data_IF_378376694447
#
_entry.id   IF_378376694447
#
_cell.length_a   1.000
_cell.length_b   1.000
_cell.length_c   1.000
_cell.angle_alpha   90.00
_cell.angle_beta   90.00
_cell.angle_gamma   90.00
#
_symmetry.space_group_name_H-M   'P 1'
#
loop_
_entity.id
_entity.type
_entity.pdbx_description
1 polymer ?
#
# COMPACT_ATOMS: atom_id res chain seq x y z
N UNK A 1 -3.55 24.29 1.64
CA UNK A 1 -4.01 22.64 1.25
C UNK A 1 -2.81 21.75 1.32
N UNK A 2 -2.76 20.98 1.79
CA UNK A 2 -1.18 20.18 1.81
C UNK A 2 -0.63 19.94 0.03
N UNK A 3 0.52 20.42 0.07
CA UNK A 3 1.10 20.51 -1.39
C UNK A 3 1.91 19.01 -1.82
N UNK A 4 1.89 18.23 -0.55
CA UNK A 4 2.70 17.20 -1.09
C UNK A 4 3.01 16.33 -1.79
N UNK A 5 3.72 15.60 -2.92
CA UNK A 5 3.07 14.39 -3.36
C UNK A 5 2.96 12.94 -2.87
N UNK A 6 2.21 12.45 -2.66
CA UNK A 6 2.34 11.21 -1.93
C UNK A 6 2.96 10.05 -2.89
N UNK A 7 2.99 10.38 -4.25
CA UNK A 7 3.90 9.37 -5.09
C UNK A 7 5.52 9.79 -5.15
N UNK A 8 5.85 10.91 -4.52
CA UNK A 8 7.24 11.50 -4.33
C UNK A 8 7.95 10.69 -2.23
N UNK A 9 6.89 10.90 -1.81
CA UNK A 9 7.35 10.59 -0.79
C UNK A 9 7.20 8.91 -0.35
N UNK A 10 6.41 7.95 -1.51
CA UNK A 10 6.67 6.77 -1.52
C UNK A 10 7.90 6.30 -2.43
N UNK A 11 8.12 7.04 -3.39
CA UNK A 11 9.22 6.91 -3.69
C UNK A 11 10.46 6.55 -3.28
N UNK A 12 10.78 7.52 -2.12
CA UNK A 12 12.13 7.93 -1.11
C UNK A 12 11.92 6.27 -0.87
N UNK A 13 11.05 5.71 -0.20
CA UNK A 13 10.48 4.15 0.42
C UNK A 13 11.08 3.19 -0.14
N UNK A 14 10.57 3.50 -1.66
CA UNK A 14 10.92 2.56 -2.50
C UNK A 14 12.10 2.35 -3.20
N UNK A 15 12.90 3.39 -3.05
CA UNK A 15 14.47 3.64 -3.22
C UNK A 15 15.24 2.76 -2.09
N UNK A 16 14.76 2.56 -1.06
CA UNK A 16 15.31 2.03 0.38
C UNK A 16 15.14 0.53 0.15
N UNK A 17 13.97 0.05 -0.21
CA UNK A 17 13.54 -1.18 -0.81
C UNK A 17 14.32 -1.77 -1.71
N UNK A 18 15.03 -0.87 -2.99
CA UNK A 18 15.36 -1.27 -4.03
C UNK A 18 17.11 -1.50 -3.63
N UNK A 19 17.83 -0.75 -2.50
CA UNK A 19 19.02 -0.45 -1.99
C UNK A 19 19.01 -1.75 -1.26
N UNK A 20 18.33 -2.27 -0.80
CA UNK A 20 18.19 -3.03 1.07
C UNK A 20 17.72 -4.66 0.08
N UNK A 21 17.67 -4.72 -1.15
CA UNK A 21 16.75 -5.82 -1.52
C UNK A 21 16.68 -7.28 -0.71
N UNK A 22 18.63 -7.28 -0.57
CA UNK A 22 18.48 -8.83 -0.58
C UNK A 22 18.36 -9.13 1.04
N UNK A 23 18.43 -7.77 1.69
CA UNK A 23 18.23 -8.01 3.34
C UNK A 23 17.12 -7.45 3.69
N UNK A 24 15.54 -7.60 2.49
CA UNK A 24 14.35 -7.57 2.97
C UNK A 24 14.19 -8.77 2.22
N UNK A 25 14.70 -9.49 1.50
CA UNK A 25 13.97 -10.99 0.81
C UNK A 25 13.47 -10.64 -0.53
N UNK A 26 13.24 -9.93 -1.19
CA UNK A 26 12.15 -8.58 -1.94
C UNK A 26 13.00 -9.29 -3.45
N UNK A 27 12.58 -9.63 -4.75
CA UNK A 27 12.68 -9.75 -5.57
C UNK A 27 12.66 -8.34 -6.88
N UNK A 28 13.29 -7.98 -7.52
CA UNK A 28 13.04 -7.08 -8.23
C UNK A 28 13.38 -7.51 -10.15
N UNK A 29 12.28 -7.25 -10.72
CA UNK A 29 12.53 -7.19 -11.85
C UNK A 29 12.04 -5.90 -12.73
N UNK A 30 12.25 -6.08 -14.16
CA UNK A 30 11.53 -4.25 -14.92
C UNK A 30 11.14 -5.60 -16.18
N UNK A 31 9.80 -5.07 -16.77
CA UNK A 31 9.15 -5.42 -17.61
C UNK A 31 9.88 -4.91 -18.78
N UNK A 32 9.00 -5.48 -19.86
CA UNK A 32 9.55 -4.77 -20.72
C UNK A 32 9.29 -3.24 -21.46
N UNK A 33 8.39 -2.85 -21.07
CA UNK A 33 7.79 -1.33 -20.95
C UNK A 33 8.45 -0.65 -19.84
N UNK A 34 9.35 -1.58 -19.19
CA UNK A 34 10.45 -0.14 -18.43
C UNK A 34 9.76 -0.51 -16.93
N UNK A 35 8.77 -0.39 -16.49
CA UNK A 35 8.10 -0.75 -15.07
C UNK A 35 8.74 -1.50 -14.33
N UNK A 36 9.61 -1.14 -13.01
CA UNK A 36 9.84 -1.97 -12.24
C UNK A 36 8.70 -2.71 -11.31
N UNK A 37 8.98 -3.57 -11.12
CA UNK A 37 7.89 -4.91 -9.92
C UNK A 37 8.81 -5.45 -9.14
N UNK A 38 8.55 -5.22 -8.14
CA UNK A 38 8.83 -5.20 -6.83
C UNK A 38 8.04 -6.57 -6.05
N UNK A 39 8.75 -7.93 -6.30
CA UNK A 39 7.78 -9.18 -5.47
C UNK A 39 8.22 -9.06 -4.00
N UNK A 40 7.39 -9.06 -3.38
CA UNK A 40 7.55 -9.40 -1.93
C UNK A 40 6.99 -10.29 -1.24
N UNK A 41 6.48 -11.44 -2.11
CA UNK A 41 5.90 -12.78 -1.28
C UNK A 41 5.75 -13.53 -2.36
N UNK A 42 5.93 -13.56 -3.39
CA UNK A 42 5.32 -14.65 -4.73
C UNK A 42 6.84 -15.81 -5.01
N UNK A 43 7.42 -15.55 -5.20
CA UNK A 43 9.07 -15.69 -5.78
C UNK A 43 10.07 -16.04 -4.52
N UNK A 44 9.83 -14.96 -3.18
CA UNK A 44 10.75 -14.80 -2.01
C UNK A 44 9.68 -14.75 -1.06
N UNK A 45 10.46 -14.54 0.34
CA UNK A 45 9.90 -14.88 1.73
C UNK A 45 9.25 -13.88 2.13
N UNK A 46 10.04 -12.43 1.37
CA UNK A 46 9.68 -11.43 2.58
C UNK A 46 10.46 -11.24 3.62
N UNK A 47 10.14 -10.30 4.09
CA UNK A 47 10.35 -9.96 5.76
C UNK A 47 9.44 -9.24 6.43
N UNK A 48 8.92 -9.10 7.83
CA UNK A 48 8.34 -8.30 8.58
C UNK A 48 9.29 -6.62 8.35
N UNK A 49 10.28 -6.61 8.23
CA UNK A 49 10.76 -5.17 7.45
C UNK A 49 9.86 -4.42 6.02
N UNK A 50 10.39 -5.77 5.39
CA UNK A 50 10.11 -5.22 3.91
C UNK A 50 8.55 -4.83 4.06
N UNK A 51 7.54 -5.63 5.04
CA UNK A 51 5.92 -5.20 5.10
C UNK A 51 6.10 -3.98 5.81
N UNK A 52 7.00 -3.14 6.79
CA UNK A 52 7.16 -2.17 7.30
C UNK A 52 7.13 -1.44 6.61
N UNK A 53 8.12 -1.32 5.46
CA UNK A 53 8.10 -0.22 4.00
C UNK A 53 7.46 -0.45 3.21
N UNK A 54 6.59 -1.27 2.90
CA UNK A 54 5.26 -1.36 2.06
C UNK A 54 3.88 -0.74 2.89
N UNK A 55 3.89 -0.62 3.77
CA UNK A 55 2.91 -0.27 4.95
C UNK A 55 3.19 1.61 5.15
N UNK A 56 4.66 1.67 5.18
CA UNK A 56 4.72 3.50 4.69
C UNK A 56 4.53 3.80 3.08
N UNK A 57 4.92 3.14 2.00
CA UNK A 57 4.39 3.16 0.96
C UNK A 57 3.11 3.74 0.64
N UNK A 58 2.55 2.42 1.12
CA UNK A 58 0.74 2.47 1.28
C UNK A 58 0.18 3.79 1.64
N UNK A 59 0.86 4.62 2.60
CA UNK A 59 0.65 5.72 3.65
C UNK A 59 1.61 6.99 2.53
N UNK A 60 2.08 6.66 1.10
CA UNK A 60 2.38 8.05 0.43
C UNK A 60 3.69 8.10 1.01
N UNK A 61 4.35 8.14 2.22
CA UNK A 61 5.55 8.84 3.20
C UNK A 61 5.11 9.80 3.70
N UNK A 62 4.04 10.20 4.48
CA UNK A 62 2.82 10.49 5.03
C UNK A 62 2.51 10.14 6.51
N UNK A 63 2.96 8.88 6.65
CA UNK A 63 2.91 8.52 7.99
C UNK A 63 4.11 7.14 8.44
N UNK A 64 3.75 6.91 9.90
CA UNK A 64 5.62 5.72 9.77
C UNK A 64 4.57 4.87 10.46
N UNK A 65 5.14 3.49 9.77
CA UNK A 65 5.08 2.49 10.86
C UNK A 65 6.30 1.53 11.54
N UNK A 66 6.08 1.36 12.87
CA UNK A 66 6.75 0.56 13.39
C UNK A 66 6.86 -1.04 13.75
N UNK A 67 7.55 -1.81 13.85
CA UNK A 67 7.26 -3.14 14.63
C UNK A 67 7.10 -3.22 16.04
N UNK A 68 6.52 -3.62 16.62
CA UNK A 68 6.88 -3.56 17.96
C UNK A 68 5.97 -5.12 18.36
N UNK A 69 5.77 -5.68 19.91
CA UNK A 69 5.27 -6.75 20.70
C UNK A 69 3.97 -5.65 21.07
N UNK A 70 2.84 -6.84 21.44
CA UNK A 70 1.45 -6.03 21.86
C UNK A 70 1.11 -7.70 23.13
N UNK A 71 0.16 -7.25 23.71
CA UNK A 71 0.04 -8.35 24.72
C UNK A 71 -1.74 -8.22 24.80
N UNK A 72 -2.19 -9.19 24.20
CA UNK A 72 -3.60 -9.85 24.48
C UNK A 72 -4.22 -10.62 25.33
N UNK A 73 -4.07 -10.58 26.45
CA UNK A 73 -4.77 -11.42 27.49
C UNK A 73 -3.26 -11.86 27.60
N UNK A 74 -3.03 -13.17 27.90
CA UNK A 74 -1.34 -14.13 27.70
C UNK A 74 -0.79 -14.46 26.45
N UNK A 75 -1.59 -13.68 25.25
CA UNK A 75 -1.10 -13.79 24.47
C UNK A 75 0.05 -12.59 24.04
N UNK A 76 1.73 -13.19 23.68
CA UNK A 76 2.58 -12.38 23.26
C UNK A 76 2.25 -12.31 21.65
N UNK A 77 2.19 -10.90 21.03
CA UNK A 77 1.88 -10.71 19.40
C UNK A 77 2.77 -10.23 18.88
N UNK A 78 3.76 -10.44 17.56
CA UNK A 78 4.27 -9.25 16.98
C UNK A 78 3.22 -7.96 16.68
N UNK A 79 3.46 -6.98 16.31
CA UNK A 79 2.64 -6.06 16.33
C UNK A 79 2.96 -4.82 15.27
N UNK A 80 2.14 -3.99 14.80
CA UNK A 80 2.61 -2.80 13.51
C UNK A 80 2.15 -1.53 14.67
N UNK A 81 2.80 -0.62 15.26
CA UNK A 81 1.99 1.05 15.24
C UNK A 81 2.36 1.82 14.55
N UNK A 82 1.17 2.07 13.78
CA UNK A 82 1.14 3.08 12.74
C UNK A 82 0.86 4.70 13.41
N UNK A 83 1.47 5.62 12.62
CA UNK A 83 0.71 7.04 13.01
C UNK A 83 1.13 8.17 12.22
N UNK A 84 0.16 8.96 11.80
CA UNK A 84 0.21 10.05 10.78
C UNK A 84 -0.65 11.53 11.27
N UNK A 85 0.26 12.21 10.92
CA UNK A 85 -0.53 14.07 11.27
C UNK A 85 -1.35 14.43 10.03
N UNK A 86 -1.81 13.43 8.82
CA UNK A 86 -2.32 13.54 7.32
C UNK A 86 -3.29 12.11 7.27
N UNK A 87 -4.31 12.09 8.29
CA UNK A 87 -4.99 10.83 8.05
C UNK A 87 -5.64 11.08 6.98
N UNK A 88 -6.37 11.76 6.55
CA UNK A 88 -7.38 12.07 5.20
C UNK A 88 -6.45 11.51 4.19
N UNK A 89 -5.41 12.26 3.81
CA UNK A 89 -4.33 12.00 2.63
C UNK A 89 -4.01 10.91 2.85
N UNK A 90 -3.05 10.72 3.78
CA UNK A 90 -2.68 9.10 4.18
C UNK A 90 -2.83 8.09 3.64
N UNK A 91 -4.81 7.72 4.40
CA UNK A 91 -5.38 6.80 4.59
C UNK A 91 -6.08 7.05 3.61
N UNK A 92 -6.90 7.69 3.19
CA UNK A 92 -8.16 7.93 2.02
C UNK A 92 -7.77 8.00 0.43
N UNK A 93 -6.40 8.96 0.56
CA UNK A 93 -6.18 9.05 -0.66
C UNK A 93 -4.87 8.57 -1.03
N UNK A 94 -4.17 7.49 -0.46
CA UNK A 94 -2.89 6.92 -0.48
C UNK A 94 -3.43 5.46 0.02
N UNK A 95 -3.45 5.11 1.11
CA UNK A 95 -3.43 3.81 1.68
C UNK A 95 -4.70 2.67 0.79
N UNK A 96 -5.75 3.40 1.26
CA UNK A 96 -7.17 3.12 1.20
C UNK A 96 -7.39 1.87 -0.83
N UNK A 97 -7.44 0.28 -0.60
CA UNK A 97 -7.12 -0.36 -1.11
C UNK A 97 -8.60 -0.14 -1.91
N UNK A 98 -8.71 1.13 -2.35
CA UNK A 98 -9.75 1.47 -3.73
C UNK A 98 -9.71 1.22 -5.10
N UNK A 99 -8.84 0.90 -5.57
CA UNK A 99 -8.46 0.89 -6.76
C UNK A 99 -8.74 -0.68 -7.24
N UNK A 100 -10.04 -1.49 -7.81
CA UNK A 100 -9.79 -2.72 -8.18
C UNK A 100 -9.08 -2.97 -9.49
N UNK A 101 -8.02 -3.91 -10.07
CA UNK A 101 -7.37 -3.90 -11.02
C UNK A 101 -7.82 -5.08 -12.00
N UNK A 102 -8.43 -4.90 -13.05
CA UNK A 102 -9.01 -6.27 -14.01
C UNK A 102 -8.63 -5.81 -15.20
N UNK A 103 -7.17 -6.67 -15.81
CA UNK A 103 -7.14 -6.63 -16.93
C UNK A 103 -7.01 -7.68 -17.17
N UNK A 104 -7.89 -8.49 -18.41
CA UNK A 104 -7.95 -9.88 -18.99
C UNK A 104 -8.41 -10.64 -17.81
N UNK A 105 -7.39 -11.57 -17.43
CA UNK A 105 -7.31 -12.70 -15.96
C UNK A 105 -7.06 -11.97 -14.97
N UNK A 106 -5.94 -11.10 -14.71
CA UNK A 106 -5.51 -10.27 -13.42
C UNK A 106 -6.55 -9.73 -12.78
N UNK A 107 -6.34 -10.06 -11.69
CA UNK A 107 -7.22 -9.28 -10.73
C UNK A 107 -6.39 -9.06 -9.77
N UNK A 108 -6.50 -8.16 -8.94
CA UNK A 108 -5.49 -7.39 -8.03
C UNK A 108 -6.71 -6.17 -7.41
N UNK A 109 -6.24 -6.06 -5.84
CA UNK A 109 -6.73 -4.88 -5.17
C UNK A 109 -5.44 -3.69 -5.29
N UNK A 110 -5.63 -2.51 -5.94
CA UNK A 110 -4.78 -1.87 -5.81
C UNK A 110 -4.81 -0.22 -4.67
N UNK A 111 -3.50 -0.72 -3.91
CA UNK A 111 -3.46 0.49 -3.12
C UNK A 111 -2.27 1.64 -3.31
N UNK A 112 -2.06 2.66 -2.41
CA UNK A 112 -0.72 3.39 -2.12
C UNK A 112 -1.28 4.52 -3.65
N UNK A 113 -0.20 5.26 -3.69
CA UNK A 113 -0.36 6.99 -3.84
C UNK A 113 -0.69 6.75 -5.69
N UNK A 114 -0.38 5.49 -6.23
CA UNK A 114 -0.84 5.87 -7.88
C UNK A 114 -2.48 6.28 -7.87
N UNK A 115 -2.63 5.66 -6.74
CA UNK A 115 -4.34 6.49 -6.76
C UNK A 115 -4.82 7.64 -7.18
N UNK A 116 -3.73 8.19 -6.23
CA UNK A 116 -3.95 9.88 -6.22
C UNK A 116 -3.71 10.74 -7.72
N UNK A 117 -2.67 10.10 -8.47
CA UNK A 117 -2.74 10.23 -10.15
C UNK A 117 -3.80 9.73 -10.41
N UNK A 118 -4.16 8.85 -10.45
CA UNK A 118 -5.15 8.18 -11.42
C UNK A 118 -6.54 8.48 -11.09
N UNK A 119 -7.05 8.60 -10.09
CA UNK A 119 -8.53 9.57 -9.67
C UNK A 119 -9.28 8.50 -10.04
N UNK A 120 -9.28 6.87 -10.13
CA UNK A 120 -10.47 6.45 -10.75
C UNK A 120 -11.81 6.12 -10.04
N UNK A 121 -11.71 6.41 -8.08
CA UNK A 121 -12.49 6.75 -7.36
C UNK A 121 -13.14 8.00 -7.33
N UNK A 122 -13.63 8.75 -8.49
CA UNK A 122 -13.88 10.22 -8.61
C UNK A 122 -14.56 10.45 -7.80
N UNK A 123 -15.25 10.11 -7.04
CA UNK A 123 -16.48 10.60 -5.76
C UNK A 123 -15.73 10.61 -4.32
N UNK A 124 -14.83 10.20 -4.31
CA UNK A 124 -13.82 9.93 -3.06
C UNK A 124 -13.06 10.98 -3.67
N UNK A 125 -12.48 11.28 -4.67
CA UNK A 125 -11.39 12.41 -5.04
C UNK A 125 -11.73 13.58 -4.94
N UNK A 126 -12.91 14.30 -5.69
CA UNK A 126 -13.57 15.10 -5.41
C UNK A 126 -13.92 15.81 -3.82
N UNK A 127 -14.53 14.47 -3.12
CA UNK A 127 -14.79 15.22 -1.52
C UNK A 127 -13.17 15.13 -0.88
N UNK A 128 -12.16 14.83 -1.43
CA UNK A 128 -10.96 14.50 -0.38
C UNK A 128 -9.79 16.01 -1.13
N UNK A 129 -10.69 16.54 -1.94
CA UNK A 129 -9.73 17.55 -2.37
C UNK A 129 -8.51 17.34 -2.93
N UNK A 130 -7.82 16.21 -3.22
CA UNK A 130 -6.66 16.27 -3.34
C UNK A 130 -6.14 15.31 -4.59
N UNK A 131 -5.37 16.11 -5.39
CA UNK A 131 -4.69 15.57 -6.90
C UNK A 131 -3.20 15.15 -6.58
N UNK A 132 -2.84 14.42 -6.32
CA UNK A 132 -0.71 14.43 -6.90
C UNK A 132 -0.62 14.93 -8.35
N UNK A 133 0.33 15.19 -8.47
CA UNK A 133 0.66 15.90 -9.80
C UNK A 133 2.46 15.15 -10.18
N UNK A 134 2.80 14.31 -9.39
CA UNK A 134 4.12 13.45 -9.80
C UNK A 134 3.99 13.01 -11.16
N UNK A 135 4.99 13.04 -11.39
CA UNK A 135 5.64 12.45 -12.87
C UNK A 135 5.88 10.64 -12.88
N UNK A 136 5.81 10.64 -11.44
CA UNK A 136 6.35 8.89 -11.52
C UNK A 136 5.48 8.57 -10.05
N UNK A 137 5.09 7.19 -10.34
CA UNK A 137 3.48 6.52 -9.58
C UNK A 137 4.29 4.95 -8.64
N UNK A 138 3.83 4.90 -7.84
CA UNK A 138 4.03 3.62 -7.04
C UNK A 138 2.22 3.23 -6.98
N UNK A 139 2.47 1.77 -6.80
CA UNK A 139 1.59 1.17 -6.87
C UNK A 139 1.53 -0.29 -5.89
N UNK A 140 1.00 -0.46 -4.95
CA UNK A 140 1.08 -2.11 -4.13
C UNK A 140 -0.40 -2.46 -4.46
N UNK A 141 0.18 -3.85 -4.99
CA UNK A 141 -0.96 -4.66 -5.76
C UNK A 141 -1.15 -5.86 -4.79
N UNK A 142 -2.19 -6.14 -3.85
CA UNK A 142 -2.89 -7.21 -2.94
C UNK A 142 -2.53 -8.79 -4.22
N UNK A 143 -1.72 -9.40 -4.61
CA UNK A 143 -2.21 -10.57 -5.69
C UNK A 143 -0.97 -11.87 -5.52
N UNK A 144 -0.77 -12.76 -6.00
CA UNK A 144 -0.41 -13.61 -5.92
C UNK A 144 0.49 -13.97 -7.22
N UNK A 145 0.00 -13.14 -8.05
CA UNK A 145 0.38 -13.55 -9.58
C UNK A 145 1.30 -11.85 -9.43
N UNK A 146 2.33 -11.90 -10.50
CA UNK A 146 2.75 -10.57 -11.03
C UNK A 146 2.36 -10.41 -11.89
N UNK A 147 1.92 -8.88 -12.35
CA UNK A 147 1.76 -8.53 -13.20
C UNK A 147 2.40 -7.85 -14.87
N UNK A 148 1.79 -8.39 -15.72
CA UNK A 148 2.29 -8.28 -17.43
C UNK A 148 2.48 -6.90 -17.68
N UNK A 149 2.96 -7.13 -18.58
CA UNK A 149 3.06 -5.02 -19.25
C UNK A 149 1.59 -4.68 -19.53
N UNK A 150 1.20 -5.74 -19.95
CA UNK A 150 -0.91 -5.26 -20.62
C UNK A 150 -1.45 -4.80 -18.86
N UNK A 151 -0.81 -5.15 -17.99
CA UNK A 151 -1.50 -4.66 -16.59
C UNK A 151 -0.85 -3.33 -16.00
N UNK A 152 0.45 -3.56 -16.24
CA UNK A 152 1.25 -2.41 -15.65
C UNK A 152 1.35 -1.10 -16.50
N UNK A 153 1.20 -1.21 -18.05
CA UNK A 153 0.27 -0.12 -18.86
C UNK A 153 -0.31 0.62 -18.60
N UNK A 154 -1.73 -0.54 -18.35
CA UNK A 154 -3.05 0.34 -17.99
C UNK A 154 -2.97 0.79 -16.83
N UNK A 155 -2.54 0.39 -15.87
CA UNK A 155 -2.16 1.63 -14.95
C UNK A 155 -1.53 2.71 -14.80
N UNK A 156 -0.17 2.82 -15.46
CA UNK A 156 0.58 4.22 -16.33
C UNK A 156 -0.49 4.57 -17.21
N UNK A 157 -1.18 4.22 -17.94
CA UNK A 157 -2.14 5.05 -18.91
C UNK A 157 -2.78 5.80 -17.83
N UNK A 158 -3.89 5.20 -16.97
CA UNK A 158 -4.65 5.49 -16.01
C UNK A 158 -3.76 6.82 -15.30
N UNK A 159 -2.90 6.55 -14.40
CA UNK A 159 -2.12 7.37 -13.75
C UNK A 159 -1.59 9.16 -14.62
N UNK A 160 -1.71 8.65 -16.20
CA UNK A 160 -0.91 9.81 -16.73
C UNK A 160 0.67 9.82 -16.68
N UNK A 161 1.37 8.41 -17.11
CA UNK A 161 2.65 8.22 -16.76
C UNK A 161 3.06 8.09 -17.53
N UNK A 162 4.49 7.75 -17.91
CA UNK A 162 5.07 6.42 -18.47
C UNK A 162 4.75 4.86 -17.58
N UNK A 163 5.04 3.91 -18.53
CA UNK A 163 5.08 2.59 -17.78
C UNK A 163 6.79 2.27 -17.55
N UNK A 164 7.55 3.38 -17.84
CA UNK A 164 8.92 2.92 -16.97
C UNK A 164 9.06 4.17 -15.67
N UNK A 165 8.18 5.08 -15.55
CA UNK A 165 8.01 6.13 -14.23
C UNK A 165 6.89 5.00 -13.35
N UNK A 166 6.79 3.81 -13.55
CA UNK A 166 5.66 2.93 -12.93
C UNK A 166 6.55 1.95 -11.71
N UNK A 167 6.44 1.92 -10.08
CA UNK A 167 6.59 0.93 -9.49
C UNK A 167 5.75 0.37 -8.96
N UNK A 168 5.79 -0.85 -9.16
CA UNK A 168 4.49 -1.70 -8.56
C UNK A 168 5.43 -2.77 -7.80
N UNK A 169 4.71 -2.91 -6.70
CA UNK A 169 5.00 -4.03 -5.09
C UNK A 169 4.02 -4.48 -5.45
N UNK A 170 4.14 -6.09 -5.43
CA UNK A 170 3.34 -7.07 -5.67
C UNK A 170 3.22 -7.89 -4.28
N UNK A 171 2.19 -8.34 -3.45
CA UNK A 171 2.07 -8.96 -2.09
C UNK A 171 1.17 -9.52 -1.82
N UNK A 172 1.21 -11.29 -1.66
CA UNK A 172 -0.03 -11.78 -1.41
C UNK A 172 -0.36 -11.79 -0.26
N UNK A 173 -1.63 -11.88 0.01
CA UNK A 173 -2.16 -11.68 1.34
C UNK A 173 -1.75 -12.38 2.34
N UNK A 174 -1.53 -14.26 1.47
CA UNK A 174 -1.21 -14.93 2.93
C UNK A 174 0.86 -15.02 2.62
N UNK A 175 1.74 -13.87 2.71
CA UNK A 175 2.77 -13.64 3.19
C UNK A 175 3.11 -12.85 4.35
N UNK A 176 4.21 -12.74 5.22
CA UNK A 176 5.12 -11.70 6.12
C UNK A 176 4.61 -10.49 5.51
N UNK A 177 4.90 -9.79 4.64
CA UNK A 177 5.05 -8.62 4.13
C UNK A 177 3.11 -8.25 3.96
N UNK A 178 2.61 -9.09 3.31
CA UNK A 178 1.23 -8.99 4.03
C UNK A 178 0.26 -8.78 5.15
N UNK A 179 1.21 -9.91 5.30
CA UNK A 179 0.23 -10.15 7.02
C UNK A 179 0.56 -8.31 8.09
N UNK A 180 1.81 -7.72 7.93
CA UNK A 180 2.63 -6.49 7.99
C UNK A 180 1.65 -5.41 7.57
N UNK A 181 1.58 -5.43 6.09
CA UNK A 181 1.12 -4.06 5.64
C UNK A 181 -0.34 -4.15 5.51
N UNK A 182 -1.25 -4.99 6.19
CA UNK A 182 -2.77 -5.28 6.32
C UNK A 182 -2.42 -4.46 7.37
N UNK A 183 -2.02 -5.25 8.27
CA UNK A 183 -2.18 -4.81 9.89
C UNK A 183 -1.79 -3.42 10.25
N UNK A 184 -0.79 -2.88 9.66
CA UNK A 184 -0.78 -1.28 9.16
C UNK A 184 -1.71 -0.57 8.46
N UNK A 185 -3.04 -0.95 8.08
CA UNK A 185 -4.09 -0.48 8.21
C UNK A 185 -5.01 0.23 9.09
N UNK A 186 -4.66 -0.53 10.27
CA UNK A 186 -5.80 0.12 11.12
C UNK A 186 -6.38 1.35 11.77
N UNK A 187 -5.28 2.51 11.34
CA UNK A 187 -6.02 3.98 10.93
C UNK A 187 -6.46 3.95 9.90
N UNK A 188 -6.36 3.33 8.52
CA UNK A 188 -7.15 3.81 7.16
C UNK A 188 -8.47 2.92 7.98
N UNK A 189 -8.84 1.88 8.18
CA UNK A 189 -10.12 0.81 8.08
C UNK A 189 -11.01 2.47 9.29
N UNK A 190 -10.25 2.87 10.53
CA UNK A 190 -10.61 3.79 11.32
C UNK A 190 -11.69 4.72 10.38
N UNK A 191 -10.58 5.64 9.59
CA UNK A 191 -10.83 6.39 8.40
C UNK A 191 -12.05 6.39 7.44
N UNK A 192 -11.64 5.32 6.91
CA UNK A 192 -12.64 5.00 5.97
C UNK A 192 -14.58 4.62 6.75
N UNK A 193 -14.34 3.92 7.78
CA UNK A 193 -15.49 3.68 8.28
C UNK A 193 -16.10 4.91 8.91
N UNK A 194 -15.33 6.28 9.64
CA UNK A 194 -15.92 7.93 9.39
C UNK A 194 -16.28 8.26 8.06
N UNK A 195 -15.40 8.15 6.91
CA UNK A 195 -15.96 8.29 6.19
C UNK A 195 -16.94 8.06 5.27
N UNK A 196 -17.26 6.55 5.38
CA UNK A 196 -18.58 5.97 5.25
C UNK A 196 -19.57 6.03 6.31
N UNK A 197 -19.72 6.61 7.00
CA UNK A 197 -21.15 6.78 7.86
C UNK A 197 -21.14 8.41 8.02
N UNK A 198 -20.78 9.26 7.14
CA UNK A 198 -20.81 10.63 6.43
C UNK A 198 -20.12 11.77 7.60
N UNK A 199 -19.01 11.10 8.55
CA UNK A 199 -18.27 11.95 9.27
C UNK A 199 -17.18 12.84 8.12
N UNK A 200 -17.01 13.90 8.11
CA UNK A 200 -16.27 14.79 7.22
C UNK A 200 -14.61 14.37 7.71
N UNK A 201 -13.70 13.65 6.95
CA UNK A 201 -12.44 13.16 7.42
C UNK A 201 -11.26 14.46 7.53
N UNK A 202 -11.55 15.94 7.21
CA UNK A 202 -10.79 17.00 7.36
C UNK A 202 -10.73 17.30 8.75
N UNK A 203 -11.80 16.90 9.78
CA UNK A 203 -11.90 17.11 11.52
C UNK A 203 -10.97 16.14 11.78
N UNK A 204 -10.23 15.35 11.15
CA UNK A 204 -9.66 14.09 11.29
C UNK A 204 -8.39 14.72 11.70
N UNK A 205 -7.71 15.31 12.65
CA UNK A 205 -6.09 15.86 12.72
C UNK A 205 -5.22 14.62 12.94
N UNK A 206 -5.07 13.48 13.62
CA UNK A 206 -4.10 12.84 13.91
C UNK A 206 -4.62 11.52 13.90
N UNK A 207 -3.97 10.33 13.40
CA UNK A 207 -4.42 9.26 13.47
C UNK A 207 -2.97 8.77 13.94
N UNK A 208 -3.62 7.24 15.30
CA UNK A 208 -2.55 5.99 15.76
C UNK A 208 -3.04 5.36 16.35
N UNK A 209 -2.57 4.02 15.85
CA UNK A 209 -3.46 2.80 15.86
C UNK A 209 -2.13 1.76 15.75
N UNK A 210 -2.80 0.38 17.15
CA UNK A 210 -1.44 -0.32 17.23
C UNK A 210 -3.15 -1.50 16.49
N UNK A 211 -1.87 -2.64 15.61
CA UNK A 211 -2.52 -4.30 15.38
C UNK A 211 -1.80 -4.68 15.57
N UNK A 212 -2.15 -6.56 15.97
CA UNK A 212 -1.09 -7.48 15.98
C UNK A 212 -0.75 -7.78 14.66
N UNK A 213 -0.09 -8.50 14.24
CA UNK A 213 0.39 -8.91 12.66
C UNK A 213 0.01 -10.65 13.13
N UNK A 214 -0.97 -11.08 11.95
CA UNK A 214 -1.45 -12.06 11.38
C UNK A 214 -0.10 -13.08 11.78
N UNK A 215 -0.36 -14.28 11.76
CA UNK A 215 0.34 -15.38 11.47
C UNK A 215 0.19 -15.79 10.16
N UNK A 216 0.87 -16.23 9.06
CA UNK A 216 1.09 -16.66 7.85
C UNK A 216 0.46 -17.61 7.55
N UNK A 217 -0.78 -17.20 6.83
CA UNK A 217 -1.43 -18.25 6.84
C UNK A 217 -1.65 -19.18 5.39
N UNK A 218 -1.73 -20.48 5.06
CA UNK A 218 -1.34 -21.60 4.01
C UNK A 218 -1.88 -20.61 2.73
N UNK A 219 -2.91 -20.16 2.29
CA UNK A 219 -3.98 -19.59 1.36
C UNK A 219 -4.07 -18.35 1.73
N UNK A 220 -4.60 -17.05 0.51
CA UNK A 220 -4.87 -15.91 0.99
C UNK A 220 -6.05 -16.47 1.37
N UNK A 221 -7.10 -16.55 1.17
CA UNK A 221 -8.68 -16.76 1.28
C UNK A 221 -8.56 -16.97 2.69
N UNK A 222 -7.93 -18.07 3.00
CA UNK A 222 -7.90 -17.64 5.04
C UNK A 222 -7.35 -16.84 5.60
N UNK A 223 -5.87 -16.28 4.60
CA UNK A 223 -5.14 -15.10 5.14
C UNK A 223 -6.04 -13.46 5.69
N UNK A 224 -7.11 -13.21 4.35
CA UNK A 224 -7.93 -12.26 4.64
C UNK A 224 -9.31 -12.36 5.67
N UNK A 225 -8.79 -13.46 6.39
CA UNK A 225 -10.04 -13.74 7.24
C UNK A 225 -9.07 -13.62 9.16
N UNK A 226 -7.47 -13.20 8.70
CA UNK A 226 -7.05 -13.37 9.89
C UNK A 226 -6.41 -11.93 10.03
N UNK A 227 -6.18 -11.24 9.10
CA UNK A 227 -5.21 -10.17 8.62
C UNK A 227 -6.27 -8.93 8.83
#
# INVERSE_FOLDING_TARGET
MLNHSVNKGALEIVKIILDEKDSLDCKVSENKNGTTVIDAGIECTGTAELGRLIGETCLGGLGSVKLNTMYIGDLELPAVIVATDYPKIATLASQYAGWTIKVGKYFAMGSGPARALAQVEKKLYEELEYKDRAKKGVIVLESREKPSEEVTEYIAEKCRISSSNLNCIVVPTASIAGSVQISSRIVEVGMHKLHAIGFDPEKVRRGHGVAPIAPVAKKDNKAMGMT
#
